data_IF_646103744940
#
_entry.id   IF_646103744940
#
_cell.length_a   1.000
_cell.length_b   1.000
_cell.length_c   1.000
_cell.angle_alpha   90.00
_cell.angle_beta   90.00
_cell.angle_gamma   90.00
#
_symmetry.space_group_name_H-M   'P 1'
#
loop_
_entity.id
_entity.type
_entity.pdbx_description
1 polymer ?
#
# COMPACT_ATOMS: atom_id res chain seq x y z
N UNK A 1 7.60 4.45 1.76
CA UNK A 1 7.02 3.65 0.66
C UNK A 1 8.36 3.38 -0.27
N UNK A 2 9.43 4.20 -0.93
CA UNK A 2 10.55 3.65 -1.63
C UNK A 2 10.92 2.49 -1.37
N UNK A 3 11.02 2.20 -0.30
CA UNK A 3 12.18 1.04 0.20
C UNK A 3 11.15 -0.12 0.28
N UNK A 4 10.13 0.09 0.42
CA UNK A 4 8.86 -1.09 -0.59
C UNK A 4 8.23 -1.97 -1.38
N UNK A 5 8.39 -0.13 -2.39
CA UNK A 5 8.54 -1.19 -3.50
C UNK A 5 9.85 -1.23 -4.32
N UNK A 6 11.04 -1.39 -3.48
CA UNK A 6 12.20 -1.33 -4.20
C UNK A 6 12.81 -2.94 -3.82
N UNK A 7 12.17 -3.27 -2.05
CA UNK A 7 12.64 -4.70 -1.63
C UNK A 7 14.00 -5.28 -0.95
N UNK A 8 14.51 -3.75 -0.91
CA UNK A 8 15.44 -3.80 -0.22
C UNK A 8 15.33 -3.42 1.19
N UNK A 9 15.62 -4.43 1.98
CA UNK A 9 15.25 -5.15 3.10
C UNK A 9 16.73 -4.31 3.85
N UNK A 10 17.79 -4.20 3.93
CA UNK A 10 18.76 -3.19 4.47
C UNK A 10 18.21 -1.84 4.61
N UNK A 11 18.33 -1.31 3.36
CA UNK A 11 17.72 -0.14 3.28
C UNK A 11 16.17 0.14 3.78
N UNK A 12 15.62 -0.63 4.06
CA UNK A 12 14.32 -0.23 4.71
C UNK A 12 14.37 -0.20 5.94
N UNK A 13 15.57 -0.71 6.45
CA UNK A 13 15.80 -1.00 8.12
C UNK A 13 16.12 0.20 8.31
N UNK A 14 16.99 1.14 7.19
CA UNK A 14 18.19 2.23 7.82
C UNK A 14 16.92 3.30 7.54
N UNK A 15 15.66 3.15 6.57
CA UNK A 15 14.88 4.27 5.72
C UNK A 15 13.21 4.26 7.06
N UNK A 16 13.22 3.09 7.50
CA UNK A 16 12.04 2.88 8.56
C UNK A 16 11.85 2.57 9.78
N UNK A 17 12.21 3.87 10.51
CA UNK A 17 11.60 4.28 12.08
C UNK A 17 9.94 3.82 11.68
N UNK A 18 9.97 2.86 13.03
CA UNK A 18 8.65 1.78 13.28
C UNK A 18 7.38 2.58 12.84
N UNK A 19 7.71 4.18 13.56
CA UNK A 19 6.42 4.90 13.23
C UNK A 19 5.90 5.44 11.50
N UNK A 20 6.60 5.29 10.67
CA UNK A 20 7.13 5.20 9.00
C UNK A 20 6.18 4.29 8.68
N UNK A 21 5.85 2.96 9.24
CA UNK A 21 5.45 1.47 8.67
C UNK A 21 4.24 2.14 8.88
N UNK A 22 3.41 2.76 9.61
CA UNK A 22 1.91 3.56 9.71
C UNK A 22 1.76 4.23 8.97
N UNK A 23 2.69 5.35 8.21
CA UNK A 23 2.25 6.26 7.37
C UNK A 23 1.83 5.87 6.03
N UNK A 24 0.59 6.12 5.55
CA UNK A 24 -0.08 6.21 4.60
C UNK A 24 -0.09 7.31 3.57
N UNK A 25 0.04 6.45 2.04
CA UNK A 25 -0.14 7.74 0.97
C UNK A 25 -0.90 8.61 1.03
N UNK A 26 -1.24 9.56 0.32
CA UNK A 26 -3.14 10.18 -0.54
C UNK A 26 -4.00 9.26 -0.67
N UNK A 27 -3.73 8.13 -0.89
CA UNK A 27 -4.65 7.30 -1.69
C UNK A 27 -4.66 5.88 0.00
N UNK A 28 -4.25 6.13 0.89
CA UNK A 28 -4.29 5.42 2.26
C UNK A 28 -3.51 4.43 2.09
N UNK A 29 -2.93 4.01 0.86
CA UNK A 29 -1.90 2.87 0.78
C UNK A 29 -0.83 2.79 2.06
N UNK A 30 -0.87 1.92 2.41
CA UNK A 30 0.44 1.76 3.15
C UNK A 30 1.79 1.09 2.96
N UNK A 31 3.10 1.55 3.30
CA UNK A 31 3.89 0.48 3.33
C UNK A 31 3.88 -1.02 2.53
N UNK A 32 3.00 -1.89 3.08
CA UNK A 32 2.34 -3.02 3.33
C UNK A 32 1.50 -3.00 1.93
N UNK A 33 0.54 -2.76 1.65
CA UNK A 33 0.18 -2.42 0.06
C UNK A 33 1.03 -2.15 -0.99
N UNK A 34 2.03 -1.54 -0.69
CA UNK A 34 3.51 -1.34 -1.52
C UNK A 34 3.85 -2.94 -1.45
N UNK A 35 4.13 -3.32 -0.67
CA UNK A 35 5.23 -4.40 -0.20
C UNK A 35 4.14 -5.60 -1.30
N UNK A 36 2.69 -5.53 -1.22
CA UNK A 36 2.29 -6.72 -1.81
C UNK A 36 1.88 -6.19 -3.48
N UNK A 37 1.60 -5.19 -3.30
CA UNK A 37 1.86 -4.68 -5.19
C UNK A 37 2.48 -5.40 -5.65
N UNK A 38 3.74 -4.76 -5.54
CA UNK A 38 5.04 -5.22 -6.08
C UNK A 38 5.57 -6.79 -5.81
N UNK A 39 4.86 -7.62 -5.24
CA UNK A 39 4.86 -8.90 -5.06
C UNK A 39 6.77 -9.14 -4.07
N UNK A 40 6.86 -8.26 -3.27
CA UNK A 40 8.19 -8.18 -2.40
C UNK A 40 7.95 -8.90 -1.26
N UNK A 41 7.53 -10.37 -1.52
CA UNK A 41 7.04 -11.38 0.18
C UNK A 41 8.17 -10.76 1.12
N UNK A 42 9.80 -11.00 0.87
CA UNK A 42 10.57 -10.77 2.07
C UNK A 42 10.36 -9.16 2.68
N UNK A 43 9.93 -8.57 1.67
CA UNK A 43 9.55 -7.08 2.60
C UNK A 43 8.19 -6.99 3.67
N UNK A 44 7.36 -7.76 2.94
CA UNK A 44 5.88 -8.07 3.24
C UNK A 44 5.93 -8.30 4.58
N UNK A 45 6.41 -9.41 4.77
CA UNK A 45 6.75 -10.68 6.05
C UNK A 45 7.82 -9.76 7.05
N UNK A 46 8.53 -8.92 6.76
CA UNK A 46 9.24 -7.91 7.46
C UNK A 46 8.36 -6.92 8.02
N UNK A 47 8.07 -5.96 7.30
CA UNK A 47 6.53 -5.32 7.85
C UNK A 47 5.65 -5.81 8.68
N UNK A 48 5.20 -7.06 7.95
CA UNK A 48 3.99 -7.55 9.48
C UNK A 48 4.60 -8.33 10.34
N UNK A 49 6.07 -8.49 10.51
CA UNK A 49 6.75 -8.57 11.32
C UNK A 49 6.81 -7.36 12.66
N UNK A 50 6.69 -6.35 12.19
CA UNK A 50 6.63 -4.64 12.89
C UNK A 50 5.47 -4.57 13.36
N UNK A 51 4.25 -4.16 12.47
CA UNK A 51 3.39 -3.57 12.25
C UNK A 51 1.98 -4.71 11.66
N UNK A 52 1.71 -5.97 12.41
CA UNK A 52 0.68 -6.28 11.96
C UNK A 52 -0.92 -6.08 11.69
N UNK A 53 -1.02 -4.89 12.33
CA UNK A 53 -2.25 -4.20 12.32
C UNK A 53 -2.70 -3.74 10.97
N UNK A 54 -1.37 -3.73 10.08
CA UNK A 54 -1.20 -3.15 8.65
C UNK A 54 -1.91 -3.83 8.09
N UNK A 55 -2.36 -5.39 8.13
CA UNK A 55 -2.32 -6.62 7.48
C UNK A 55 -4.06 -6.47 7.23
N UNK A 56 -5.30 -6.03 8.37
CA UNK A 56 -5.88 -5.78 8.18
C UNK A 56 -7.02 -4.41 7.10
N UNK A 57 -5.46 -3.41 7.35
CA UNK A 57 -5.54 -2.17 6.88
C UNK A 57 -5.97 -1.89 5.68
N UNK A 58 -7.75 -1.35 5.74
CA UNK A 58 -7.98 -0.79 3.97
C UNK A 58 -7.85 0.61 3.48
N UNK A 59 -7.40 0.42 2.59
CA UNK A 59 -6.97 1.83 1.80
C UNK A 59 -7.95 3.08 1.55
N UNK A 60 -7.94 4.11 1.12
CA UNK A 60 -8.95 4.83 0.28
C UNK A 60 -9.80 4.16 -0.71
N UNK A 61 -9.62 3.67 -1.63
CA UNK A 61 -10.19 1.89 -2.21
C UNK A 61 -11.11 1.44 -1.77
N UNK A 62 -10.97 0.53 -0.37
CA UNK A 62 -11.72 -0.19 0.81
C UNK A 62 -10.69 -1.19 0.52
N UNK A 63 -9.32 -1.44 -0.48
CA UNK A 63 -8.47 -2.54 -0.60
C UNK A 63 -8.07 -2.82 0.66
N UNK A 64 -7.61 -3.79 1.10
CA UNK A 64 -6.71 -4.74 1.58
C UNK A 64 -5.02 -4.80 1.52
N UNK A 65 -3.93 -4.63 1.66
CA UNK A 65 -3.05 -4.95 1.50
C UNK A 65 -2.79 -6.14 0.61
N UNK A 66 -3.70 -7.10 0.99
CA UNK A 66 -3.67 -8.45 0.67
C UNK A 66 -4.33 -8.13 -0.96
N UNK A 67 -5.83 -7.47 -1.13
CA UNK A 67 -6.24 -7.68 -2.34
C UNK A 67 -5.75 -6.59 -3.27
N UNK A 68 -4.34 -5.25 -2.91
CA UNK A 68 -3.99 -4.92 -4.04
C UNK A 68 -2.59 -5.75 -4.77
N UNK A 69 -2.23 -7.25 -3.81
CA UNK A 69 -1.05 -7.65 -4.23
C UNK A 69 -1.75 -8.38 -5.71
N UNK A 70 -0.11 -8.67 -6.19
CA UNK A 70 -0.25 -9.23 -7.72
C UNK A 70 -1.37 -10.12 -7.76
N UNK A 71 -1.44 -11.49 -6.70
CA UNK A 71 -2.55 -12.33 -6.76
C UNK A 71 -4.31 -12.50 -6.27
N UNK A 72 -4.52 -10.90 -5.82
CA UNK A 72 -5.81 -10.50 -5.59
C UNK A 72 -6.80 -10.92 -6.29
N UNK A 73 -6.38 -10.76 -7.52
CA UNK A 73 -7.29 -10.75 -8.85
C UNK A 73 -7.88 -11.69 -9.60
N UNK A 74 -7.52 -13.60 -9.24
CA UNK A 74 -7.60 -14.39 -9.60
C UNK A 74 -8.47 -15.40 -8.33
N UNK A 75 -9.19 -14.61 -7.36
CA UNK A 75 -9.65 -15.51 -6.30
C UNK A 75 -10.98 -14.90 -5.70
N UNK A 76 -10.95 -13.48 -5.77
CA UNK A 76 -12.07 -12.62 -4.65
C UNK A 76 -12.83 -11.78 -6.05
N UNK A 77 -13.48 -11.94 -6.64
CA UNK A 77 -14.31 -10.82 -6.82
C UNK A 77 -14.74 -9.98 -5.50
N UNK A 78 -14.04 -8.68 -5.13
CA UNK A 78 -14.09 -7.93 -4.35
C UNK A 78 -15.60 -7.28 -4.51
N UNK A 79 -16.54 -7.14 -3.77
CA UNK A 79 -17.73 -6.35 -4.04
C UNK A 79 -17.45 -5.16 -4.35
N UNK A 80 -18.00 -4.82 -5.88
CA UNK A 80 -18.02 -3.20 -6.26
C UNK A 80 -18.39 -2.45 -5.02
N UNK A 81 -17.47 -1.80 -4.37
CA UNK A 81 -18.09 -0.24 -3.30
C UNK A 81 -18.13 0.36 -4.54
N UNK A 82 -18.72 0.44 -5.76
CA UNK A 82 -19.68 1.65 -6.45
C UNK A 82 -19.99 2.29 -5.04
N UNK A 83 -19.65 3.53 -4.96
CA UNK A 83 -20.09 4.67 -4.30
C UNK A 83 -18.15 5.22 -3.44
N UNK A 84 -17.74 6.46 -4.18
CA UNK A 84 -18.15 8.09 -4.66
C UNK A 84 -17.08 8.82 -4.70
N UNK A 85 -16.82 9.05 -6.06
CA UNK A 85 -16.77 10.50 -6.32
C UNK A 85 -16.19 11.57 -5.66
N UNK A 86 -15.75 12.42 -6.84
CA UNK A 86 -14.83 13.98 -6.27
C UNK A 86 -13.45 14.12 -5.80
N UNK A 87 -12.77 14.36 -7.58
CA UNK A 87 -11.39 14.80 -7.47
C UNK A 87 -11.37 15.70 -8.86
N UNK A 88 -12.10 16.26 -9.63
CA UNK A 88 -11.92 16.82 -10.66
C UNK A 88 -10.48 17.86 -10.50
N UNK A 89 -10.39 18.39 -11.83
CA UNK A 89 -9.39 19.68 -12.05
C UNK A 89 -7.85 19.71 -11.13
N UNK A 90 -7.04 20.26 -11.53
CA UNK A 90 -6.77 21.37 -12.77
C UNK A 90 -5.29 21.16 -12.87
N UNK A 91 -5.06 20.78 -14.49
CA UNK A 91 -3.84 20.94 -14.89
C UNK A 91 -3.47 22.49 -15.55
N UNK A 92 -2.92 23.33 -14.65
CA UNK A 92 -2.76 24.63 -15.63
C UNK A 92 -1.56 24.66 -15.79
N UNK A 93 -1.69 24.18 -16.95
CA UNK A 93 -0.57 25.16 -18.00
C UNK A 93 -0.36 26.75 -18.04
N UNK A 94 0.83 27.07 -17.30
CA UNK A 94 1.22 28.14 -17.36
C UNK A 94 2.58 28.35 -18.06
N UNK A 95 2.20 29.02 -19.02
CA UNK A 95 2.95 30.17 -20.15
C UNK A 95 3.70 29.35 -21.56
#
# INVERSE_FOLDING_TARGET
>A
MLAATTGHIPLAQILLQCDSLHRVDARGNSPLHYAYAYCKSPMARWIEAQAKDLESKENSDGHTPLDVSGFGRKLFPTPSRDNCDDGDDEYSSDD
#
